data_IF_885959943295
#
_entry.id   IF_885959943295
#
_cell.length_a   1.000
_cell.length_b   1.000
_cell.length_c   1.000
_cell.angle_alpha   90.00
_cell.angle_beta   90.00
_cell.angle_gamma   90.00
#
_symmetry.space_group_name_H-M   'P 1'
#
loop_
_entity.id
_entity.type
_entity.pdbx_description
1 polymer ?
#
# COMPACT_ATOMS: atom_id res chain seq x y z
N UNK A 1 -20.61 -8.05 -26.26
CA UNK A 1 -20.28 -8.17 -24.61
C UNK A 1 -18.97 -8.36 -24.16
N UNK A 2 -18.00 -8.74 -25.19
CA UNK A 2 -16.31 -8.68 -24.85
C UNK A 2 -15.76 -7.18 -24.43
N UNK A 3 -15.91 -5.59 -25.54
CA UNK A 3 -15.81 -4.67 -24.73
C UNK A 3 -15.73 -4.47 -23.18
N UNK A 4 -16.67 -4.57 -22.62
CA UNK A 4 -17.29 -4.34 -21.18
C UNK A 4 -16.18 -5.13 -20.14
N UNK A 5 -16.14 -6.63 -20.61
CA UNK A 5 -14.92 -6.69 -19.71
C UNK A 5 -13.67 -6.24 -19.49
N UNK A 6 -13.48 -5.83 -20.53
CA UNK A 6 -11.63 -5.74 -20.66
C UNK A 6 -11.69 -4.00 -20.06
N UNK A 7 -12.61 -2.96 -20.15
CA UNK A 7 -13.27 -1.81 -19.54
C UNK A 7 -12.59 -1.92 -18.04
N UNK A 8 -13.65 -3.25 -17.60
CA UNK A 8 -13.79 -3.13 -15.74
C UNK A 8 -12.24 -3.86 -15.42
N UNK A 9 -12.25 -4.93 -16.02
CA UNK A 9 -10.51 -5.25 -15.63
C UNK A 9 -9.65 -3.83 -15.72
N UNK A 10 -9.47 -3.67 -16.98
CA UNK A 10 -8.50 -1.84 -17.19
C UNK A 10 -8.49 -1.34 -15.65
N UNK A 11 -9.99 -0.69 -15.55
CA UNK A 11 -10.19 -0.22 -14.32
C UNK A 11 -9.65 -0.72 -12.80
N UNK A 12 -9.91 -2.11 -12.60
CA UNK A 12 -9.69 -2.73 -11.36
C UNK A 12 -8.01 -2.75 -11.29
N UNK A 13 -7.13 -3.26 -12.56
CA UNK A 13 -5.77 -2.44 -12.44
C UNK A 13 -5.39 -1.58 -11.87
N UNK A 14 -6.17 -0.14 -12.38
CA UNK A 14 -6.14 0.94 -12.09
C UNK A 14 -5.88 1.17 -10.57
N UNK A 15 -6.94 0.80 -10.48
CA UNK A 15 -7.41 0.57 -8.89
C UNK A 15 -6.51 0.55 -7.96
N UNK A 16 -6.29 -1.17 -8.61
CA UNK A 16 -5.01 -1.81 -7.78
C UNK A 16 -3.60 -1.27 -7.84
N UNK A 17 -3.53 -0.64 -9.08
CA UNK A 17 -2.20 0.10 -8.82
C UNK A 17 -1.85 1.01 -8.54
N UNK A 18 -2.60 2.21 -8.44
CA UNK A 18 -2.77 3.56 -7.85
C UNK A 18 -3.10 3.07 -6.06
N UNK A 19 -3.85 2.30 -5.74
CA UNK A 19 -3.90 2.04 -4.57
C UNK A 19 -2.49 1.43 -3.89
N UNK A 20 -1.87 0.56 -4.61
CA UNK A 20 -0.47 0.08 -3.81
C UNK A 20 0.55 1.32 -3.96
N UNK A 21 0.56 2.39 -4.74
CA UNK A 21 1.27 3.12 -5.04
C UNK A 21 1.57 4.03 -3.55
N UNK A 22 -0.02 4.47 -3.39
CA UNK A 22 -0.14 5.60 -2.24
C UNK A 22 -0.07 4.31 -0.60
N UNK A 23 -0.65 3.17 -0.50
CA UNK A 23 -0.39 2.31 0.75
C UNK A 23 1.29 2.13 0.97
N UNK A 24 1.92 1.59 -0.15
CA UNK A 24 3.34 1.51 0.20
C UNK A 24 3.94 2.99 0.14
N UNK A 25 3.50 4.01 0.06
CA UNK A 25 4.67 5.35 0.27
C UNK A 25 5.41 5.89 -1.01
N UNK A 26 4.58 6.11 -1.86
CA UNK A 26 5.21 6.39 -3.08
C UNK A 26 4.87 7.39 -3.50
N UNK A 27 3.95 8.31 -2.26
CA UNK A 27 3.52 9.52 -2.12
C UNK A 27 3.63 9.70 -0.58
N UNK A 28 3.99 11.27 -0.45
CA UNK A 28 4.25 11.29 1.06
C UNK A 28 2.72 11.64 1.94
N UNK A 29 2.14 11.44 3.46
CA UNK A 29 1.06 11.76 3.18
C UNK A 29 0.66 13.31 3.10
N UNK A 30 -0.53 13.49 2.63
CA UNK A 30 -0.75 14.96 2.49
C UNK A 30 -0.11 15.46 1.48
N UNK A 31 0.39 14.98 0.74
CA UNK A 31 1.10 15.41 -0.93
C UNK A 31 0.01 15.91 -1.88
N UNK A 32 -0.12 16.60 -2.71
CA UNK A 32 -0.71 16.48 -3.92
C UNK A 32 -0.86 15.82 -4.84
N UNK A 33 -2.19 15.25 -5.43
CA UNK A 33 -1.52 13.87 -6.68
C UNK A 33 -1.79 15.05 -7.46
N UNK A 34 -0.81 15.61 -8.29
CA UNK A 34 -0.85 15.67 -9.64
C UNK A 34 -1.54 14.84 -11.05
N UNK A 35 -2.57 15.15 -11.55
CA UNK A 35 -3.07 14.06 -12.72
C UNK A 35 -2.36 13.50 -13.38
N UNK A 36 -1.81 14.69 -14.27
CA UNK A 36 -0.86 14.18 -15.32
C UNK A 36 0.13 12.98 -14.87
N UNK A 37 0.72 13.15 -13.87
CA UNK A 37 1.54 12.34 -12.84
C UNK A 37 1.10 10.93 -13.16
N UNK A 38 0.06 10.97 -12.32
CA UNK A 38 -0.56 9.44 -12.54
C UNK A 38 -0.76 9.24 -13.88
N UNK A 39 -1.54 9.91 -15.16
CA UNK A 39 -2.05 9.97 -16.45
C UNK A 39 -0.59 9.21 -16.80
N UNK A 40 0.51 9.69 -16.91
CA UNK A 40 1.77 9.25 -17.19
C UNK A 40 2.34 7.62 -16.30
N UNK A 41 1.91 7.45 -15.32
CA UNK A 41 2.37 6.28 -14.64
C UNK A 41 2.17 5.02 -14.95
N UNK A 42 0.99 5.28 -14.81
CA UNK A 42 -0.50 4.25 -15.19
C UNK A 42 -0.95 3.74 -16.92
N UNK A 43 -0.21 4.93 -17.53
CA UNK A 43 -0.56 5.16 -18.89
C UNK A 43 -1.95 5.27 -19.22
N UNK A 44 -3.15 6.23 -18.14
CA UNK A 44 -4.11 6.37 -18.10
C UNK A 44 -5.07 7.48 -18.40
N UNK A 45 -6.05 7.75 -18.76
CA UNK A 45 -6.77 8.97 -18.96
C UNK A 45 -6.94 9.97 -17.87
N UNK A 46 -7.42 11.21 -17.88
CA UNK A 46 -7.57 12.56 -17.06
C UNK A 46 -8.64 11.57 -16.06
N UNK A 47 -9.96 10.65 -17.09
CA UNK A 47 -11.29 10.34 -16.56
C UNK A 47 -11.03 8.81 -15.62
N UNK A 48 -10.36 8.13 -16.29
CA UNK A 48 -10.17 6.72 -15.71
C UNK A 48 -9.36 7.35 -13.97
N UNK A 49 -8.39 7.72 -14.14
CA UNK A 49 -7.35 8.48 -13.08
C UNK A 49 -8.56 9.12 -11.78
N UNK A 50 -9.10 10.30 -12.24
CA UNK A 50 -10.68 10.75 -11.59
C UNK A 50 -11.17 9.38 -11.05
N UNK A 51 -11.85 8.59 -11.90
CA UNK A 51 -12.96 7.76 -11.40
C UNK A 51 -12.29 7.13 -10.02
N UNK A 52 -11.04 6.17 -10.42
CA UNK A 52 -10.08 5.82 -9.64
C UNK A 52 -9.94 6.06 -8.42
N UNK A 53 -9.40 7.65 -8.40
CA UNK A 53 -9.50 8.82 -7.11
C UNK A 53 -10.42 8.76 -6.25
N UNK A 54 -11.39 9.08 -6.47
CA UNK A 54 -13.06 8.86 -6.10
C UNK A 54 -13.10 7.98 -5.38
N UNK A 55 -12.77 6.47 -5.97
CA UNK A 55 -13.32 5.16 -5.08
C UNK A 55 -12.10 5.38 -4.30
N UNK A 56 -11.11 5.74 -4.44
CA UNK A 56 -10.08 5.58 -3.30
C UNK A 56 -10.29 6.55 -2.50
N UNK A 57 -10.65 7.56 -2.53
CA UNK A 57 -11.43 8.75 -1.35
C UNK A 57 -12.10 8.10 -0.60
N UNK A 58 -13.53 7.01 -1.14
CA UNK A 58 -14.25 6.51 0.09
C UNK A 58 -13.48 5.54 0.73
N UNK A 59 -12.56 4.82 0.06
CA UNK A 59 -11.16 3.82 0.88
C UNK A 59 -10.48 4.52 2.40
N UNK A 60 -10.67 6.10 2.14
CA UNK A 60 -9.41 6.76 3.16
C UNK A 60 -7.88 7.04 2.66
N UNK A 61 -7.55 6.44 1.84
CA UNK A 61 -6.31 6.40 0.91
C UNK A 61 -6.19 7.83 0.62
N UNK A 62 -6.76 8.81 0.09
CA UNK A 62 -6.92 9.72 -0.34
C UNK A 62 -7.64 11.10 -0.32
N UNK A 63 -8.17 12.04 -0.21
CA UNK A 63 -8.69 13.15 0.44
C UNK A 63 -9.19 14.25 -1.09
N UNK A 64 -10.44 14.43 -1.36
CA UNK A 64 -10.10 15.63 -2.33
C UNK A 64 -10.97 16.94 -1.79
N UNK A 65 -10.08 18.13 -2.11
CA UNK A 65 -10.46 19.76 -1.76
C UNK A 65 -10.91 20.57 -2.89
N UNK A 66 -11.98 20.71 -2.61
CA UNK A 66 -12.96 21.88 -3.82
C UNK A 66 -11.84 22.96 -4.19
N UNK A 67 -11.68 23.03 -5.59
CA UNK A 67 -10.78 23.90 -6.46
C UNK A 67 -8.89 23.44 -6.45
N UNK A 68 -8.71 22.71 -5.70
CA UNK A 68 -7.31 22.18 -5.63
C UNK A 68 -7.38 20.52 -5.95
N UNK A 69 -8.27 19.59 -6.23
CA UNK A 69 -7.92 18.61 -6.28
C UNK A 69 -7.69 17.28 -5.15
N UNK A 70 -7.06 16.26 -5.45
CA UNK A 70 -6.75 15.20 -4.78
C UNK A 70 -5.46 15.34 -3.64
N UNK A 71 -5.14 14.51 -2.38
CA UNK A 71 -4.15 14.49 -2.02
C UNK A 71 -4.05 13.37 -1.36
N UNK A 72 -2.93 12.74 -1.08
CA UNK A 72 -2.83 11.52 0.26
C UNK A 72 -3.64 11.64 1.07
N UNK A 73 -4.09 10.87 1.70
CA UNK A 73 -4.62 11.25 2.87
C UNK A 73 -3.70 11.37 4.02
N UNK A 74 -3.88 11.77 5.57
CA UNK A 74 -2.77 11.59 6.27
C UNK A 74 -3.69 11.24 7.47
N UNK A 75 -2.70 9.80 8.29
CA UNK A 75 -3.40 8.77 8.86
C UNK A 75 -3.28 9.58 9.84
N UNK A 76 -4.35 9.47 10.63
CA UNK A 76 -5.22 9.88 12.14
C UNK A 76 -3.90 9.05 13.10
N UNK A 77 -3.51 10.01 13.98
CA UNK A 77 -2.49 9.08 15.01
C UNK A 77 -2.91 8.10 16.01
N UNK A 78 -4.10 9.13 16.68
CA UNK A 78 -5.23 7.92 16.94
C UNK A 78 -5.78 6.35 16.27
N UNK A 79 -5.67 6.52 15.17
CA UNK A 79 -5.98 5.61 14.46
C UNK A 79 -5.65 4.67 14.20
N UNK A 80 -4.56 5.22 13.81
CA UNK A 80 -3.17 4.27 13.76
C UNK A 80 -2.81 3.54 14.97
N UNK A 81 -2.91 4.01 16.26
CA UNK A 81 -2.56 3.80 17.07
C UNK A 81 -3.28 2.60 17.65
N UNK A 82 -5.08 2.40 17.33
CA UNK A 82 -6.02 1.57 17.12
C UNK A 82 -5.53 0.21 16.32
N UNK A 83 -5.86 0.65 15.13
CA UNK A 83 -5.25 -0.44 14.47
C UNK A 83 -3.76 -1.05 14.71
N UNK A 84 -2.56 -0.25 14.82
CA UNK A 84 -1.21 -1.40 15.79
C UNK A 84 -1.72 -2.00 17.04
N UNK A 85 -2.81 -1.56 17.56
CA UNK A 85 -3.40 -2.58 18.43
C UNK A 85 -4.14 -3.90 18.32
N UNK A 86 -4.84 -3.55 17.30
CA UNK A 86 -5.58 -5.02 17.02
C UNK A 86 -4.28 -6.12 16.04
N UNK A 87 -3.75 -5.27 15.31
CA UNK A 87 -2.50 -5.89 14.69
C UNK A 87 -1.84 -6.91 15.86
N UNK A 88 -1.25 -5.81 16.95
CA UNK A 88 -0.32 -6.67 18.37
C UNK A 88 -0.99 -7.75 18.38
N UNK A 89 -2.58 -7.44 18.77
CA UNK A 89 -3.16 -9.30 19.25
C UNK A 89 -3.38 -10.35 18.67
N UNK A 90 -3.34 -9.87 17.32
CA UNK A 90 -3.02 -10.71 16.25
C UNK A 90 -2.10 -11.42 15.48
N UNK A 91 -1.11 -11.07 15.47
CA UNK A 91 0.28 -11.14 15.47
C UNK A 91 0.83 -11.75 16.56
N UNK A 92 0.13 -11.87 17.81
CA UNK A 92 1.19 -12.22 18.71
C UNK A 92 0.23 -13.89 19.19
N UNK A 93 -1.19 -13.86 19.04
CA UNK A 93 -2.25 -15.24 18.34
C UNK A 93 -1.52 -15.73 17.92
N UNK A 94 -1.23 -15.41 16.67
CA UNK A 94 -0.72 -15.98 15.32
C UNK A 94 1.18 -16.39 15.90
N UNK A 95 1.58 -16.42 16.45
CA UNK A 95 2.97 -16.81 16.46
C UNK A 95 3.05 -18.00 17.29
N UNK A 96 2.60 -18.98 17.91
CA UNK A 96 2.54 -19.87 18.37
C UNK A 96 2.38 -20.80 17.43
N UNK A 97 1.75 -21.00 16.64
CA UNK A 97 1.36 -21.31 14.73
C UNK A 97 2.49 -20.94 14.23
N UNK A 98 2.58 -20.07 14.53
CA UNK A 98 4.03 -20.22 13.04
C UNK A 98 5.71 -20.54 13.97
N UNK A 99 5.71 -20.47 14.67
CA UNK A 99 7.44 -21.22 15.89
C UNK A 99 6.78 -22.68 15.35
N UNK A 100 5.41 -23.15 15.64
CA UNK A 100 4.94 -24.67 15.50
C UNK A 100 5.04 -25.14 13.81
N UNK A 101 5.46 -24.63 13.09
CA UNK A 101 5.65 -24.92 11.60
C UNK A 101 6.74 -24.37 10.92
N UNK A 102 7.70 -23.94 12.04
CA UNK A 102 9.00 -22.87 10.95
C UNK A 102 9.85 -23.98 11.13
N UNK A 103 10.68 -24.09 9.60
CA UNK A 103 11.83 -24.65 9.17
C UNK A 103 12.94 -23.75 9.54
N UNK A 104 14.23 -24.12 9.05
CA UNK A 104 15.16 -23.26 9.67
C UNK A 104 15.20 -22.28 7.90
N UNK A 105 14.95 -22.68 7.03
CA UNK A 105 14.61 -22.27 5.69
C UNK A 105 13.79 -20.96 5.71
N UNK A 106 12.91 -21.11 6.88
CA UNK A 106 11.74 -19.80 7.40
C UNK A 106 12.38 -18.83 7.56
N UNK A 107 13.43 -19.02 8.88
CA UNK A 107 14.12 -18.41 9.39
C UNK A 107 15.34 -17.55 8.30
N UNK A 108 15.95 -18.07 7.75
CA UNK A 108 16.79 -17.48 7.02
C UNK A 108 15.91 -16.75 6.13
N UNK A 109 15.26 -16.98 5.14
CA UNK A 109 14.23 -15.98 4.72
C UNK A 109 13.93 -14.81 5.22
N UNK A 110 13.62 -14.85 6.11
CA UNK A 110 12.79 -13.76 7.58
C UNK A 110 14.42 -12.71 7.68
N UNK A 111 15.31 -13.83 7.52
CA UNK A 111 16.60 -12.73 8.27
C UNK A 111 16.87 -12.19 7.14
N UNK A 112 16.81 -12.35 5.86
CA UNK A 112 17.16 -11.41 4.63
C UNK A 112 16.37 -10.46 4.31
N UNK A 113 15.29 -10.63 4.89
CA UNK A 113 14.35 -9.48 4.59
C UNK A 113 14.24 -8.68 5.34
N UNK A 114 14.56 -8.71 6.93
CA UNK A 114 14.75 -8.15 7.83
C UNK A 114 16.12 -7.22 7.30
N UNK A 115 17.36 -7.72 7.12
CA UNK A 115 18.23 -7.20 6.16
C UNK A 115 18.03 -5.99 5.50
N UNK A 116 16.99 -6.59 4.20
CA UNK A 116 16.51 -6.00 3.02
C UNK A 116 15.92 -4.67 3.87
N UNK A 117 15.22 -4.47 4.93
CA UNK A 117 14.48 -3.31 5.43
C UNK A 117 15.47 -2.92 6.35
N UNK A 118 16.44 -3.16 6.87
CA UNK A 118 17.11 -2.37 7.77
C UNK A 118 18.12 -1.38 6.66
N UNK A 119 18.24 -2.15 5.19
CA UNK A 119 19.32 -1.39 4.40
C UNK A 119 17.93 -0.35 3.56
N UNK A 120 17.00 -0.52 4.05
CA UNK A 120 16.11 0.42 3.47
C UNK A 120 15.67 1.56 4.09
N UNK A 121 15.79 2.07 5.81
CA UNK A 121 15.83 2.95 6.48
C UNK A 121 17.20 3.58 6.11
N UNK A 122 18.29 3.37 5.46
CA UNK A 122 19.13 4.50 5.25
C UNK A 122 19.25 4.95 3.70
N UNK A 123 18.18 4.90 3.10
CA UNK A 123 17.62 5.15 2.07
C UNK A 123 16.47 6.40 2.12
N UNK A 124 16.24 7.57 1.83
CA UNK A 124 15.36 8.12 1.82
C UNK A 124 14.11 7.97 0.62
N UNK A 125 12.89 8.21 1.14
CA UNK A 125 11.84 7.09 0.82
C UNK A 125 11.26 6.17 1.64
N UNK A 126 10.06 6.37 1.72
CA UNK A 126 9.06 5.55 2.64
C UNK A 126 8.93 4.09 1.69
N UNK A 127 9.05 4.38 0.61
CA UNK A 127 8.31 3.20 -0.30
C UNK A 127 9.08 2.23 -0.35
N UNK A 128 10.23 2.22 -0.32
CA UNK A 128 11.26 0.97 -0.23
C UNK A 128 10.99 0.41 1.12
N UNK A 129 11.52 1.21 1.86
CA UNK A 129 10.31 0.65 3.62
C UNK A 129 9.21 -0.20 3.49
N UNK A 130 8.57 0.43 3.49
CA UNK A 130 6.96 -0.20 2.81
C UNK A 130 6.72 -2.00 2.74
N UNK A 131 7.51 -1.35 1.23
CA UNK A 131 7.31 -2.51 0.75
C UNK A 131 8.17 -3.64 1.10
N UNK A 132 9.11 -3.77 1.69
CA UNK A 132 10.36 -4.52 2.37
C UNK A 132 10.02 -4.76 3.42
N UNK A 133 8.74 -4.05 4.25
CA UNK A 133 8.28 -4.53 5.65
C UNK A 133 6.83 -5.25 5.33
N UNK A 134 6.12 -5.23 4.28
CA UNK A 134 5.21 -6.16 3.80
C UNK A 134 5.40 -7.43 3.30
N UNK A 135 7.05 -7.63 2.90
CA UNK A 135 7.44 -8.63 2.12
C UNK A 135 7.83 -9.56 3.32
N UNK A 136 8.15 -9.00 4.31
CA UNK A 136 8.53 -9.07 5.58
C UNK A 136 7.06 -10.10 6.84
N UNK A 137 5.97 -9.24 6.76
CA UNK A 137 4.80 -10.03 6.92
C UNK A 137 4.59 -10.72 6.16
N UNK A 138 4.57 -10.94 4.89
CA UNK A 138 3.85 -11.90 3.76
C UNK A 138 4.50 -13.21 4.02
N UNK A 139 6.01 -13.38 4.15
CA UNK A 139 6.66 -14.08 4.59
C UNK A 139 6.71 -15.00 5.86
N UNK A 140 6.13 -13.86 7.00
CA UNK A 140 5.80 -14.53 8.26
C UNK A 140 4.38 -15.14 8.52
N UNK A 141 3.71 -15.05 7.85
CA UNK A 141 2.15 -15.52 8.00
C UNK A 141 2.06 -16.27 6.45
N UNK A 142 2.78 -16.84 5.63
CA UNK A 142 2.54 -17.49 4.43
C UNK A 142 2.42 -19.03 5.58
#
# INVERSE_FOLDING_TARGET
MSKLSGSTERHTSLLRGIGADLEFGAYDPGQWLKLIDLQRRHRATQFEVRQVLRELKGRGLVEHRPNYGFRVARPDPLESARITYVRVALERSAAQLIIERAVARDVADLAALSRAFMKSIRMPGRHRQASANQAFHDRLFA
#
